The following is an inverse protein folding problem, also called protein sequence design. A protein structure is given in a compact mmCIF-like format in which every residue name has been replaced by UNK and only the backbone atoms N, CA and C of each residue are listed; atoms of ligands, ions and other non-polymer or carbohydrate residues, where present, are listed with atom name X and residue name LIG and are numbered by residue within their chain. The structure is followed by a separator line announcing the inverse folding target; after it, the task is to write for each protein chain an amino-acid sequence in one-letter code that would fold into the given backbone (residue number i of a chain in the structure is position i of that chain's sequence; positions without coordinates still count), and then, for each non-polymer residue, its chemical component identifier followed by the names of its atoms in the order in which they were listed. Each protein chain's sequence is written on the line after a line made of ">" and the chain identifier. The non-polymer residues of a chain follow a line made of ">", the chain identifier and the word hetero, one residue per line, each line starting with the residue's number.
data_IF_801161477985
#
_entry.id   IF_801161477985
#
_cell.length_a   1.000
_cell.length_b   1.000
_cell.length_c   1.000
_cell.angle_alpha   90.00
_cell.angle_beta   90.00
_cell.angle_gamma   90.00
#
_symmetry.space_group_name_H-M   'P 1'
#
loop_
_entity.id
_entity.type
_entity.pdbx_description
1 polymer ?
#
# COMPACT_ATOMS: atom_id res chain seq x y z
N UNK A 1 -14.80 -12.17 7.48
CA UNK A 1 -15.19 -12.18 9.49
C UNK A 1 -14.95 -10.20 9.56
N UNK A 2 -15.52 -9.98 10.28
CA UNK A 2 -16.00 -8.42 10.55
C UNK A 2 -14.43 -8.30 11.12
N UNK A 3 -13.37 -7.24 10.76
CA UNK A 3 -12.25 -6.91 11.73
C UNK A 3 -13.00 -5.68 12.69
N UNK A 4 -12.31 -6.26 13.67
CA UNK A 4 -12.59 -5.07 15.06
C UNK A 4 -11.96 -4.31 14.91
N UNK A 5 -12.20 -2.92 14.94
CA UNK A 5 -11.21 -2.15 15.02
C UNK A 5 -11.63 -0.95 15.77
N UNK A 6 -11.12 -0.23 16.49
CA UNK A 6 -11.52 1.18 17.19
C UNK A 6 -11.42 2.30 16.43
N UNK A 7 -10.29 2.20 15.47
CA UNK A 7 -10.35 3.70 14.35
C UNK A 7 -10.34 3.63 13.02
N UNK A 8 -11.32 2.11 12.87
CA UNK A 8 -11.72 1.84 11.46
C UNK A 8 -10.49 0.59 10.76
N UNK A 9 -11.13 0.76 9.76
CA UNK A 9 -10.47 -0.26 8.52
C UNK A 9 -10.30 0.61 7.24
N UNK A 10 -9.20 0.53 6.63
CA UNK A 10 -8.97 1.84 6.01
C UNK A 10 -8.27 0.46 4.65
N UNK A 11 -8.16 0.82 3.37
CA UNK A 11 -8.76 0.26 1.98
C UNK A 11 -7.84 0.97 1.22
N UNK A 12 -6.18 0.62 0.15
CA UNK A 12 -6.18 1.02 -0.79
C UNK A 12 -6.16 0.10 -1.85
N UNK A 13 -5.84 0.69 -3.14
CA UNK A 13 -6.34 -0.12 -4.52
C UNK A 13 -4.75 -0.68 -4.46
N UNK A 14 -4.90 -1.75 -5.42
CA UNK A 14 -3.72 -2.43 -5.91
C UNK A 14 -4.19 -2.81 -7.43
N UNK A 15 -3.00 -2.85 -7.88
CA UNK A 15 -3.04 -2.80 -9.98
C UNK A 15 -3.84 -3.73 -9.97
N UNK A 16 -4.56 -5.44 -9.16
CA UNK A 16 -5.47 -6.22 -10.14
C UNK A 16 -6.69 -5.90 -9.59
N UNK A 17 -7.11 -5.19 -8.21
CA UNK A 17 -8.33 -5.02 -7.34
C UNK A 17 -9.84 -4.68 -8.55
N UNK A 18 -9.36 -3.44 -9.15
CA UNK A 18 -10.33 -3.07 -10.59
C UNK A 18 -10.55 -3.93 -11.79
N UNK A 19 -9.78 -4.90 -11.86
CA UNK A 19 -9.72 -6.00 -12.41
C UNK A 19 -9.81 -5.59 -14.25
N UNK A 20 -8.86 -4.02 -14.07
CA UNK A 20 -8.75 -3.60 -15.62
C UNK A 20 -7.95 -4.50 -16.68
N UNK A 21 -7.21 -5.44 -16.44
CA UNK A 21 -6.67 -6.67 -16.88
C UNK A 21 -6.89 -7.58 -17.40
N UNK A 22 -8.37 -8.09 -16.75
CA UNK A 22 -8.80 -9.12 -17.69
C UNK A 22 -9.70 -9.27 -19.00
N UNK A 23 -9.78 -9.69 -19.77
CA UNK A 23 -10.17 -9.39 -21.28
C UNK A 23 -12.00 -9.41 -20.72
N UNK A 24 -12.40 -10.37 -19.76
CA UNK A 24 -13.55 -11.23 -19.01
C UNK A 24 -13.61 -10.35 -17.84
N UNK A 25 -13.89 -9.95 -17.10
CA UNK A 25 -13.98 -9.45 -15.70
C UNK A 25 -14.69 -10.38 -14.46
N UNK A 26 -14.67 -10.95 -13.95
CA UNK A 26 -15.66 -11.40 -13.16
C UNK A 26 -16.78 -10.73 -11.88
N UNK A 27 -16.48 -9.31 -11.95
CA UNK A 27 -16.54 -8.67 -11.39
C UNK A 27 -16.41 -6.70 -11.90
N UNK A 28 -17.52 -6.36 -11.77
CA UNK A 28 -16.90 -4.54 -11.95
C UNK A 28 -16.30 -4.06 -10.88
N UNK A 29 -15.42 -2.59 -11.47
CA UNK A 29 -14.68 -2.11 -9.98
C UNK A 29 -15.53 -1.39 -8.87
N UNK A 30 -17.24 -0.91 -9.82
CA UNK A 30 -18.39 -0.61 -8.53
C UNK A 30 -18.49 -1.86 -8.02
N UNK A 31 -18.48 -2.76 -8.13
CA UNK A 31 -19.24 -4.23 -7.24
C UNK A 31 -18.10 -4.05 -6.02
N UNK A 32 -16.78 -4.26 -6.52
CA UNK A 32 -16.01 -4.54 -5.67
C UNK A 32 -16.02 -3.14 -4.85
N UNK A 33 -16.12 -1.74 -5.07
CA UNK A 33 -16.09 -0.37 -4.36
C UNK A 33 -17.23 -0.81 -3.18
N UNK A 34 -18.73 -1.11 -3.98
CA UNK A 34 -19.61 -1.62 -3.53
C UNK A 34 -19.57 -2.47 -2.09
N UNK A 35 -18.80 -3.28 -2.56
CA UNK A 35 -18.70 -4.34 -1.42
C UNK A 35 -17.58 -4.23 -0.16
N UNK A 36 -15.97 -3.53 -0.57
CA UNK A 36 -15.70 -2.94 1.16
C UNK A 36 -16.49 -1.49 1.43
N UNK A 37 -17.22 -1.20 1.35
CA UNK A 37 -18.05 0.24 1.62
C UNK A 37 -18.88 -0.20 2.25
N UNK A 38 -19.59 -1.27 1.66
CA UNK A 38 -20.70 -2.00 2.69
C UNK A 38 -20.10 -2.87 3.95
N UNK A 39 -18.89 -3.39 3.69
CA UNK A 39 -18.59 -4.15 4.61
C UNK A 39 -17.83 -2.81 6.03
N UNK A 40 -17.76 -1.75 5.74
CA UNK A 40 -17.26 -0.45 6.73
C UNK A 40 -15.73 -0.38 6.72
N UNK A 41 -15.67 -0.40 5.34
CA UNK A 41 -14.04 -0.14 4.70
C UNK A 41 -14.07 0.88 3.89
N UNK A 42 -13.40 1.84 4.49
CA UNK A 42 -12.78 3.31 4.00
C UNK A 42 -11.89 3.57 2.69
N UNK A 43 -12.07 3.53 1.52
CA UNK A 43 -11.69 3.24 0.62
C UNK A 43 -10.75 4.94 0.49
N UNK A 44 -9.36 4.58 0.37
CA UNK A 44 -8.28 5.89 0.44
C UNK A 44 -7.95 5.84 -1.42
N UNK A 45 -8.16 6.56 -2.14
CA UNK A 45 -7.30 6.85 -3.29
C UNK A 45 -7.29 8.09 -3.49
N UNK A 46 -6.19 8.57 -3.62
CA UNK A 46 -5.69 9.65 -3.73
C UNK A 46 -6.38 11.04 -2.86
N UNK A 47 -6.47 10.34 -1.37
CA UNK A 47 -7.07 10.71 -0.25
C UNK A 47 -6.52 10.81 0.85
N UNK A 48 -7.21 11.74 1.77
CA UNK A 48 -6.09 11.47 3.12
C UNK A 48 -7.49 11.62 4.09
N UNK A 49 -7.29 10.84 5.65
CA UNK A 49 -7.72 10.93 6.48
C UNK A 49 -7.20 10.97 7.92
N UNK A 50 -7.87 11.38 8.73
CA UNK A 50 -6.66 11.69 10.30
C UNK A 50 -7.54 10.74 11.22
N UNK A 51 -6.59 9.97 11.96
CA UNK A 51 -6.96 9.26 12.98
C UNK A 51 -6.47 9.94 14.58
N UNK A 52 -7.73 9.80 15.48
CA UNK A 52 -7.53 10.32 16.37
C UNK A 52 -7.04 11.72 16.64
N UNK A 53 -6.83 12.80 15.53
CA UNK A 53 -6.15 13.55 15.50
C UNK A 53 -4.41 13.42 15.56
N UNK A 54 -3.99 12.50 15.69
CA UNK A 54 -2.88 12.25 15.95
C UNK A 54 -1.63 11.76 14.67
N UNK A 55 -2.65 10.96 13.83
CA UNK A 55 -2.15 10.40 12.81
C UNK A 55 -2.42 10.46 11.41
N UNK A 56 -1.84 11.15 10.45
CA UNK A 56 -2.90 11.27 9.18
C UNK A 56 -2.43 9.55 8.25
N UNK A 57 -3.15 9.41 8.03
CA UNK A 57 -3.28 8.26 6.79
C UNK A 57 -3.37 8.98 5.03
N UNK A 58 -2.67 8.51 4.75
CA UNK A 58 -2.57 8.98 2.81
C UNK A 58 -2.73 7.94 2.13
N UNK A 59 -3.74 7.54 1.57
CA UNK A 59 -3.77 6.43 0.91
C UNK A 59 -3.69 7.24 -0.74
N UNK A 60 -2.85 6.05 -1.43
CA UNK A 60 -2.18 6.52 -2.87
C UNK A 60 -3.17 6.14 -3.69
N UNK A 61 -3.55 6.65 -4.99
CA UNK A 61 -4.26 6.00 -6.10
C UNK A 61 -3.11 4.95 -6.54
N UNK A 62 -3.52 3.33 -7.16
CA UNK A 62 -2.13 2.63 -7.72
C UNK A 62 -1.74 3.23 -8.49
N UNK A 63 -0.54 2.95 -8.85
CA UNK A 63 0.57 3.35 -9.85
C UNK A 63 -0.16 3.21 -11.00
N UNK A 64 -0.79 1.94 -11.68
CA UNK A 64 -1.14 1.18 -12.32
C UNK A 64 -0.10 1.22 -13.51
N UNK A 65 -0.72 1.41 -15.02
CA UNK A 65 0.36 0.77 -16.11
C UNK A 65 0.74 2.60 -16.58
N UNK A 66 1.30 2.49 -17.65
CA UNK A 66 1.27 3.81 -18.43
C UNK A 66 0.57 4.99 -18.01
N UNK A 67 -0.39 5.10 -17.95
CA UNK A 67 -1.35 6.24 -18.24
C UNK A 67 -1.98 6.40 -17.19
N UNK A 68 -2.02 5.91 -15.72
CA UNK A 68 -2.67 6.22 -14.82
C UNK A 68 -1.74 6.82 -14.35
N UNK A 69 -2.99 8.13 -13.59
CA UNK A 69 -3.28 9.74 -13.37
C UNK A 69 -3.04 9.29 -11.98
N UNK A 70 -2.18 9.43 -10.87
CA UNK A 70 -2.18 9.60 -9.33
C UNK A 70 -1.46 11.08 -9.09
N UNK A 71 -2.53 11.55 -7.93
CA UNK A 71 -1.85 12.74 -7.49
C UNK A 71 -0.54 12.43 -7.17
N UNK A 72 -0.10 13.74 -6.78
CA UNK A 72 1.87 13.88 -6.31
C UNK A 72 1.62 13.80 -5.15
N UNK A 73 2.28 13.53 -4.04
CA UNK A 73 1.81 13.15 -2.86
C UNK A 73 2.24 14.47 -1.74
N UNK A 74 2.99 15.48 -2.40
CA UNK A 74 2.95 16.59 -1.75
C UNK A 74 1.75 17.48 -2.15
N UNK A 75 1.24 17.24 -2.93
CA UNK A 75 -0.39 17.67 -2.98
C UNK A 75 -1.81 17.56 -2.05
N UNK A 76 -1.06 16.11 -1.86
CA UNK A 76 -2.06 15.19 -0.77
C UNK A 76 -2.00 15.37 0.80
N UNK A 77 -0.51 16.02 1.44
CA UNK A 77 -0.16 16.39 2.54
C UNK A 77 -0.37 17.88 2.55
N UNK A 78 -0.65 18.80 1.57
CA UNK A 78 -0.48 20.23 1.80
C UNK A 78 -1.46 20.96 3.09
N UNK A 79 -2.57 19.89 3.06
CA UNK A 79 -3.89 20.71 4.45
C UNK A 79 -3.25 20.09 5.72
N UNK A 80 -2.38 19.25 5.98
CA UNK A 80 -2.56 18.02 6.46
C UNK A 80 -1.23 18.73 8.01
N UNK A 81 -1.91 18.79 9.13
CA UNK A 81 -1.13 19.25 9.98
C UNK A 81 0.41 18.77 10.59
N UNK A 82 1.24 19.30 10.34
CA UNK A 82 2.79 18.55 10.26
C UNK A 82 3.43 18.16 11.75
N UNK A 83 2.49 18.57 12.50
CA UNK A 83 2.41 17.65 13.98
C UNK A 83 2.03 16.25 13.89
N UNK A 84 1.35 15.87 13.27
CA UNK A 84 0.31 14.62 13.08
C UNK A 84 1.90 13.82 12.09
N UNK A 85 1.45 12.15 12.43
CA UNK A 85 2.62 10.97 12.13
C UNK A 85 2.05 11.04 11.09
N UNK A 86 2.69 11.53 9.59
CA UNK A 86 2.17 10.59 8.00
C UNK A 86 1.79 9.60 7.68
N UNK A 87 1.27 8.85 7.40
CA UNK A 87 1.56 7.17 7.23
C UNK A 87 0.77 7.25 5.72
N UNK A 88 1.89 6.70 4.86
CA UNK A 88 1.91 7.01 3.67
C UNK A 88 1.33 4.82 3.42
N UNK A 89 0.40 5.07 2.65
CA UNK A 89 -0.29 3.98 1.91
C UNK A 89 -0.77 3.69 0.67
N UNK A 90 0.24 3.18 0.18
CA UNK A 90 0.97 2.80 -1.42
C UNK A 90 0.89 1.50 -1.68
N UNK A 91 0.17 1.02 -2.72
CA UNK A 91 0.24 -0.52 -2.60
C UNK A 91 1.81 -1.07 -3.37
N UNK A 92 2.09 -0.10 -4.47
CA UNK A 92 3.60 -0.28 -4.66
C UNK A 92 5.01 0.73 -4.53
N UNK A 93 5.75 -0.66 -3.74
CA UNK A 93 6.79 -0.12 -3.13
C UNK A 93 7.79 1.16 -3.93
N UNK A 94 7.16 2.31 -3.93
CA UNK A 94 7.93 3.26 -5.05
C UNK A 94 8.25 4.67 -4.30
N UNK A 95 8.43 5.66 -5.33
CA UNK A 95 8.57 6.97 -4.50
C UNK A 95 9.40 7.58 -3.25
N UNK A 96 9.90 6.57 -2.39
CA UNK A 96 10.07 7.11 -1.47
C UNK A 96 11.04 8.00 -0.71
N UNK A 97 11.96 8.67 -2.08
CA UNK A 97 12.47 9.86 -1.99
C UNK A 97 11.91 10.75 -1.88
N UNK A 98 10.18 11.32 -2.53
CA UNK A 98 9.52 11.80 -2.46
C UNK A 98 8.79 12.50 -1.36
N UNK A 99 8.61 11.00 -0.80
CA UNK A 99 7.45 10.65 0.21
C UNK A 99 8.15 11.70 1.48
N UNK A 100 9.35 10.97 1.56
CA UNK A 100 10.36 11.68 2.74
C UNK A 100 11.22 13.30 2.47
N UNK A 101 11.07 13.95 1.27
CA UNK A 101 11.10 14.87 1.05
C UNK A 101 9.91 15.87 1.25
N UNK A 102 8.70 15.05 1.42
CA UNK A 102 7.59 15.85 1.81
C UNK A 102 7.06 15.71 3.26
N UNK A 103 7.98 14.98 3.86
CA UNK A 103 8.00 14.94 5.44
C UNK A 103 7.21 13.86 6.25
N UNK A 104 6.99 12.71 4.84
CA UNK A 104 6.37 11.74 5.78
C UNK A 104 7.40 10.75 6.45
N UNK A 105 6.49 9.99 7.70
CA UNK A 105 7.18 9.70 8.34
C UNK A 105 7.72 8.35 8.34
N UNK A 106 6.25 7.53 7.69
CA UNK A 106 5.74 5.76 7.04
C UNK A 106 5.25 5.78 5.89
N UNK A 107 5.86 4.47 5.39
CA UNK A 107 5.29 4.26 3.60
C UNK A 107 4.96 2.76 4.12
N UNK A 108 3.90 2.47 3.88
CA UNK A 108 3.50 0.66 4.05
C UNK A 108 2.99 0.24 2.72
N UNK A 109 3.62 -0.99 2.20
CA UNK A 109 3.30 -1.63 0.71
C UNK A 109 3.25 -2.99 1.10
N UNK A 110 2.72 -3.65 -0.09
CA UNK A 110 2.55 -4.46 -0.60
C UNK A 110 3.42 -5.01 -1.94
N UNK A 111 2.31 -5.30 -2.96
CA UNK A 111 2.58 -5.99 -4.45
C UNK A 111 3.19 -6.94 -4.88
N UNK A 112 5.02 -6.64 -3.81
CA UNK A 112 6.11 -7.85 -4.54
C UNK A 112 6.09 -8.54 -4.18
N UNK A 113 5.21 -9.72 -3.26
CA UNK A 113 4.61 -10.66 -2.93
C UNK A 113 6.32 -11.19 -2.06
N UNK A 114 7.38 -10.39 -1.96
CA UNK A 114 8.36 -11.26 -1.56
C UNK A 114 8.64 -11.80 -2.84
N UNK A 115 8.74 -11.85 -3.80
CA UNK A 115 9.00 -12.96 -5.10
C UNK A 115 8.40 -13.76 -5.23
N UNK A 116 7.16 -14.36 -4.33
CA UNK A 116 6.28 -15.05 -4.06
C UNK A 116 7.12 -16.85 -4.49
N UNK A 117 7.77 -17.03 -5.78
CA UNK A 117 8.35 -18.09 -5.91
C UNK A 117 9.96 -17.78 -6.26
N UNK A 118 10.48 -18.77 -5.59
CA UNK A 118 12.33 -18.94 -5.72
C UNK A 118 12.67 -19.43 -7.35
N UNK A 119 13.52 -18.36 -7.91
CA UNK A 119 14.56 -17.27 -7.58
C UNK A 119 13.60 -16.26 -7.80
N UNK A 120 12.60 -15.67 -8.04
CA UNK A 120 12.10 -14.87 -8.51
C UNK A 120 12.39 -13.14 -7.58
N UNK A 121 12.21 -13.62 -6.28
CA UNK A 121 12.88 -12.63 -5.11
C UNK A 121 13.93 -11.81 -5.40
N UNK A 122 15.13 -12.75 -5.66
CA UNK A 122 16.41 -12.67 -5.80
C UNK A 122 16.55 -11.80 -7.01
N UNK A 123 15.96 -12.25 -7.97
CA UNK A 123 16.33 -11.28 -9.05
C UNK A 123 15.29 -9.84 -8.99
N UNK A 124 14.57 -10.05 -8.36
CA UNK A 124 13.65 -8.67 -8.07
C UNK A 124 14.40 -7.69 -7.63
N UNK A 125 15.47 -8.54 -6.48
CA UNK A 125 15.97 -7.42 -5.44
C UNK A 125 17.56 -6.96 -6.04
N UNK A 126 18.01 -8.12 -7.30
CA UNK A 126 19.06 -7.72 -7.56
C UNK A 126 19.48 -7.20 -8.70
N UNK A 127 18.02 -7.20 -9.72
CA UNK A 127 17.76 -5.59 -10.82
C UNK A 127 17.07 -4.62 -10.31
N UNK A 128 16.81 -4.21 -9.01
CA UNK A 128 16.23 -3.31 -8.68
C UNK A 128 14.56 -3.23 -9.38
N UNK A 129 14.02 -3.56 -9.54
CA UNK A 129 12.35 -3.64 -10.33
C UNK A 129 11.73 -2.81 -9.37
N UNK A 130 11.73 -2.83 -8.03
CA UNK A 130 10.93 -1.77 -6.93
C UNK A 130 11.82 -1.31 -6.16
N UNK A 131 11.79 -0.33 -5.47
CA UNK A 131 12.20 0.30 -4.30
C UNK A 131 12.89 -0.54 -2.78
N UNK A 132 12.08 -1.50 -2.45
CA UNK A 132 12.20 -2.34 -1.91
C UNK A 132 11.21 -3.64 -2.62
N UNK A 133 12.11 -4.58 -2.25
CA UNK A 133 11.13 -5.74 -2.55
C UNK A 133 10.54 -6.40 -1.22
N UNK A 134 10.56 -6.71 -0.43
CA UNK A 134 10.63 -7.26 0.73
C UNK A 134 11.48 -6.42 2.47
N UNK A 135 10.38 -6.49 3.26
CA UNK A 135 10.93 -5.84 4.52
C UNK A 135 10.91 -4.46 5.11
N UNK A 136 12.04 -4.01 5.72
CA UNK A 136 12.19 -2.54 6.24
C UNK A 136 13.13 -1.81 5.76
N UNK A 137 12.71 -0.71 5.67
CA UNK A 137 14.40 0.43 5.23
C UNK A 137 14.33 1.57 5.45
N UNK A 138 14.96 1.97 6.35
CA UNK A 138 14.88 3.76 6.53
C UNK A 138 15.86 4.00 5.22
N UNK A 139 14.91 5.28 5.10
CA UNK A 139 15.44 5.98 4.07
C UNK A 139 15.26 7.73 4.42
N UNK A 140 15.87 8.43 5.10
CA UNK A 140 16.20 9.59 5.57
C UNK A 140 15.81 9.87 7.36
N UNK A 141 14.22 10.33 7.28
CA UNK A 141 12.83 10.17 8.48
C UNK A 141 12.06 9.28 8.03
N UNK A 142 12.26 8.55 6.79
CA UNK A 142 11.21 7.71 6.36
C UNK A 142 11.20 6.38 6.65
N UNK A 143 10.80 5.53 7.68
CA UNK A 143 10.42 4.15 7.21
C UNK A 143 9.62 3.55 6.46
N UNK A 144 10.30 3.03 6.27
CA UNK A 144 9.93 1.79 4.88
C UNK A 144 9.49 0.60 5.06
N UNK A 145 7.98 -0.09 4.25
CA UNK A 145 7.88 -1.64 5.12
C UNK A 145 6.90 -2.36 3.53
N UNK A 146 7.53 -3.46 3.24
CA UNK A 146 7.08 -4.07 2.44
C UNK A 146 6.98 -5.43 2.78
N UNK A 147 5.25 -5.49 3.07
CA UNK A 147 4.78 -7.04 2.61
C UNK A 147 4.72 -7.93 2.05
N UNK A 148 5.02 -9.51 2.08
CA UNK A 148 4.76 -10.22 1.42
C UNK A 148 2.86 -10.84 1.29
N UNK A 149 2.50 -9.83 2.06
CA UNK A 149 0.92 -10.09 2.03
C UNK A 149 0.59 -11.53 2.43
N UNK A 150 -1.28 -11.53 2.44
CA UNK A 150 -1.64 -12.56 3.18
C UNK A 150 -2.21 -13.78 2.63
N UNK A 151 -2.03 -13.24 0.99
CA UNK A 151 -2.20 -14.27 0.14
C UNK A 151 -0.91 -14.36 -1.53
N UNK A 152 -0.89 -15.19 -2.36
CA UNK A 152 -0.07 -14.84 -3.32
C UNK A 152 -1.02 -14.34 -4.84
N UNK A 153 -0.44 -14.13 -5.61
CA UNK A 153 -0.60 -14.06 -6.94
C UNK A 153 -0.71 -14.80 -7.85
N UNK A 154 -1.48 -15.12 -8.89
CA UNK A 154 -1.36 -15.94 -9.99
C UNK A 154 -1.35 -17.40 -9.53
N UNK A 155 -0.74 -18.00 -8.93
CA UNK A 155 -0.73 -19.57 -9.08
C UNK A 155 -0.47 -19.83 -7.26
N UNK A 156 -1.15 -20.75 -7.04
CA UNK A 156 -1.66 -21.00 -5.38
C UNK A 156 -0.58 -21.58 -4.71
N UNK A 157 0.97 -21.15 -5.47
CA UNK A 157 1.94 -22.04 -4.90
C UNK A 157 2.71 -20.32 -4.05
N UNK A 158 3.82 -20.79 -3.13
CA UNK A 158 5.07 -20.12 -2.62
C UNK A 158 5.96 -20.59 -2.39
N UNK A 159 6.82 -20.37 -2.68
CA UNK A 159 8.48 -21.11 -2.49
C UNK A 159 9.65 -20.27 -1.88
N UNK A 160 8.63 -19.20 -2.01
CA UNK A 160 9.72 -18.09 -0.99
C UNK A 160 8.86 -17.36 -0.42
N UNK A 161 9.70 -16.73 1.00
CA UNK A 161 8.97 -16.50 2.07
C UNK A 161 7.54 -16.56 2.59
N UNK A 162 6.50 -16.48 3.98
CA UNK A 162 5.83 -17.10 3.87
C UNK A 162 4.72 -15.74 3.88
N UNK A 163 3.12 -16.01 3.74
CA UNK A 163 2.25 -15.26 4.07
C UNK A 163 1.98 -14.71 5.03
N UNK A 164 1.79 -13.55 5.16
CA UNK A 164 1.83 -12.41 6.42
C UNK A 164 1.16 -11.35 6.45
N UNK A 165 0.96 -10.88 7.35
CA UNK A 165 0.56 -9.35 7.61
C UNK A 165 1.48 -8.50 8.98
N UNK A 166 1.56 -7.39 8.86
CA UNK A 166 2.47 -6.50 9.44
C UNK A 166 2.10 -6.00 10.59
N UNK A 167 2.41 -6.01 12.16
CA UNK A 167 1.99 -5.13 13.21
C UNK A 167 2.76 -3.56 13.39
N UNK A 168 2.28 -2.83 13.59
CA UNK A 168 3.15 -1.44 13.39
C UNK A 168 2.87 -0.77 15.03
N UNK A 169 3.87 -0.75 15.69
CA UNK A 169 3.48 -0.30 17.16
C UNK A 169 4.19 1.22 17.05
N UNK A 170 3.20 2.41 17.26
CA UNK A 170 3.57 3.37 17.11
C UNK A 170 3.85 4.01 18.62
N UNK A 171 5.26 4.40 18.57
CA UNK A 171 5.48 4.43 20.20
C UNK A 171 6.10 5.94 20.34
N UNK A 172 4.96 6.63 21.08
CA UNK A 172 5.26 7.93 21.57
C UNK A 172 6.47 8.31 22.55
#
# INVERSE_FOLDING_TARGET
>A
GQADSTYGVYYVYGNHDKNNYAAKPNYSAEKMEDTITQAGIQILEDETTVINQEIALIGRADRGGRNAKRKDISSLVKELNPEQEWIVLDHQPSEYKKAENTGCDMILSGHTHAGQIWPVGLFASLFHFDELNYGEQKQGNLDAIVTSGIAGWGYPIRTEKHSEYVVVNLIS
#
